data_IF_571452252150
#
_entry.id   IF_571452252150
#
_cell.length_a   1.000
_cell.length_b   1.000
_cell.length_c   1.000
_cell.angle_alpha   90.00
_cell.angle_beta   90.00
_cell.angle_gamma   90.00
#
_symmetry.space_group_name_H-M   'P 1'
#
loop_
_entity.id
_entity.type
_entity.pdbx_description
1 polymer ?
#
# COMPACT_ATOMS: atom_id res chain seq x y z
N UNK A 1 42.45 31.60 5.73
CA UNK A 1 41.41 31.77 4.66
C UNK A 1 40.34 31.07 4.84
N UNK A 2 39.21 31.68 5.02
CA UNK A 2 38.06 30.68 5.24
C UNK A 2 37.46 30.30 4.05
N UNK A 3 37.15 29.37 3.59
CA UNK A 3 35.83 28.87 2.78
C UNK A 3 34.75 28.52 2.83
N UNK A 4 33.76 29.03 3.88
CA UNK A 4 32.16 28.60 3.94
C UNK A 4 31.71 28.54 3.29
N UNK A 5 31.77 27.47 2.32
CA UNK A 5 30.51 27.09 1.22
C UNK A 5 29.21 26.64 1.88
N UNK A 6 28.63 28.39 2.07
CA UNK A 6 27.47 28.57 2.53
C UNK A 6 26.77 27.79 1.28
N UNK A 7 26.25 26.77 1.19
CA UNK A 7 25.22 26.16 0.07
C UNK A 7 23.90 26.23 0.97
N UNK A 8 22.84 26.87 0.01
CA UNK A 8 21.18 27.40 0.72
C UNK A 8 20.36 26.38 1.27
N UNK A 9 20.07 26.56 2.40
CA UNK A 9 18.53 25.65 3.44
C UNK A 9 17.93 25.28 2.57
N UNK A 10 18.24 23.69 2.25
CA UNK A 10 17.00 23.18 1.65
C UNK A 10 15.88 23.01 2.90
N UNK A 11 15.40 23.85 2.74
CA UNK A 11 13.98 23.91 3.89
C UNK A 11 13.47 22.32 3.96
N UNK A 12 13.22 22.98 5.64
CA UNK A 12 12.29 21.65 6.52
C UNK A 12 11.23 21.62 5.36
N UNK A 13 11.03 20.45 4.75
CA UNK A 13 9.61 20.05 4.40
C UNK A 13 9.56 18.47 4.11
N UNK A 14 9.83 18.16 5.93
CA UNK A 14 8.69 17.18 6.31
C UNK A 14 8.94 17.30 7.77
N UNK A 15 7.55 18.37 8.16
CA UNK A 15 7.76 18.63 9.32
C UNK A 15 6.71 17.41 9.92
N UNK A 16 5.72 16.81 9.08
CA UNK A 16 4.90 15.97 10.22
C UNK A 16 5.73 14.64 10.40
N UNK A 17 5.59 14.51 11.30
CA UNK A 17 5.75 12.72 12.08
C UNK A 17 4.82 11.97 12.05
N UNK A 18 3.84 11.87 11.28
CA UNK A 18 2.72 11.54 11.08
C UNK A 18 2.11 11.61 9.42
N UNK A 19 1.39 10.33 8.99
CA UNK A 19 0.85 10.73 7.94
C UNK A 19 0.01 9.46 7.81
N UNK A 20 -1.19 9.64 6.81
CA UNK A 20 -2.31 8.82 6.17
C UNK A 20 -1.91 8.32 4.60
N UNK A 21 -1.93 7.04 4.43
CA UNK A 21 -1.82 6.87 2.97
C UNK A 21 -3.24 5.70 2.77
N UNK A 22 -4.15 6.08 2.09
CA UNK A 22 -4.91 5.71 1.83
C UNK A 22 -4.89 5.11 -0.27
N UNK A 23 -5.45 3.51 -0.02
CA UNK A 23 -4.89 2.35 -0.60
C UNK A 23 -3.26 2.67 -1.61
N UNK A 24 -2.55 2.64 -1.24
CA UNK A 24 -1.10 2.91 -1.47
C UNK A 24 -0.42 1.28 -1.75
N UNK A 25 0.65 1.46 -2.58
CA UNK A 25 1.33 0.04 -3.17
C UNK A 25 2.55 0.40 -3.88
N UNK A 26 3.45 -0.36 -3.76
CA UNK A 26 4.63 -0.92 -4.77
C UNK A 26 5.43 -1.97 -4.37
N UNK A 27 6.33 -2.57 -5.14
CA UNK A 27 6.55 -1.91 -6.33
C UNK A 27 5.75 -1.63 -7.47
N UNK A 28 6.26 -0.75 -8.52
CA UNK A 28 5.31 -0.77 -9.62
C UNK A 28 5.55 -1.86 -10.56
N UNK A 29 6.75 -2.44 -10.89
CA UNK A 29 6.52 -3.68 -11.29
C UNK A 29 5.47 -4.52 -10.77
N UNK A 30 5.61 -4.74 -9.61
CA UNK A 30 4.26 -5.54 -9.07
C UNK A 30 2.93 -4.98 -9.31
N UNK A 31 3.24 -3.93 -9.38
CA UNK A 31 1.70 -3.00 -9.29
C UNK A 31 0.70 -3.10 -10.59
N UNK A 32 1.77 -2.58 -11.77
CA UNK A 32 1.54 -1.85 -12.74
C UNK A 32 0.65 -3.31 -13.92
N UNK A 33 0.92 -4.11 -13.91
CA UNK A 33 0.26 -5.29 -14.69
C UNK A 33 -0.83 -5.61 -13.63
N UNK A 34 -0.92 -5.53 -12.83
CA UNK A 34 -2.59 -5.70 -11.95
C UNK A 34 -3.18 -4.70 -12.04
N UNK A 35 -3.08 -2.84 -12.84
CA UNK A 35 -3.66 -1.89 -12.27
C UNK A 35 -4.47 -1.80 -13.42
N UNK A 36 -5.87 -1.15 -13.37
CA UNK A 36 -7.00 -1.04 -14.41
C UNK A 36 -6.52 0.03 -14.79
N UNK A 37 -5.48 0.88 -14.24
CA UNK A 37 -5.27 2.58 -14.65
C UNK A 37 -4.15 2.48 -15.44
N UNK A 38 -3.50 1.34 -16.54
CA UNK A 38 -2.11 0.94 -16.26
C UNK A 38 -2.71 -0.26 -18.13
N UNK A 39 -3.83 -0.80 -18.13
CA UNK A 39 -4.24 -1.37 -18.99
C UNK A 39 -4.29 -0.84 -20.50
N UNK A 40 -4.64 0.39 -20.56
CA UNK A 40 -4.02 0.59 -22.20
C UNK A 40 -2.61 0.72 -22.18
N UNK A 41 -2.07 1.43 -21.76
CA UNK A 41 -0.38 1.16 -21.79
C UNK A 41 0.05 -0.06 -21.83
N UNK A 42 -0.38 -1.05 -20.75
CA UNK A 42 0.08 -2.69 -21.19
C UNK A 42 -0.29 -3.20 -22.40
N UNK A 43 -1.42 -2.78 -22.88
CA UNK A 43 -2.14 -3.27 -24.42
C UNK A 43 -1.23 -2.83 -25.17
N UNK A 44 0.09 -1.45 -25.36
CA UNK A 44 0.90 -1.12 -26.29
C UNK A 44 2.29 -1.83 -26.09
N UNK A 45 2.63 -2.13 -24.97
CA UNK A 45 3.76 -2.53 -24.66
C UNK A 45 3.67 -4.11 -24.72
N UNK A 46 2.40 -5.02 -25.02
CA UNK A 46 2.28 -5.82 -25.39
C UNK A 46 1.71 -6.17 -26.80
N UNK A 47 1.90 -4.98 -27.61
CA UNK A 47 2.19 -4.56 -28.92
C UNK A 47 3.45 -5.18 -29.21
N UNK A 48 4.17 -4.02 -28.50
CA UNK A 48 5.88 -4.19 -28.87
C UNK A 48 6.40 -5.14 -28.80
N UNK A 49 6.55 -5.77 -27.28
CA UNK A 49 6.78 -6.92 -26.40
C UNK A 49 6.08 -8.05 -26.59
N UNK A 50 5.23 -8.96 -28.05
CA UNK A 50 4.65 -10.06 -27.62
C UNK A 50 4.93 -11.31 -26.59
N UNK A 51 6.09 -11.73 -26.46
CA UNK A 51 6.39 -12.43 -25.32
C UNK A 51 6.30 -12.04 -24.07
N UNK A 52 5.44 -13.15 -23.30
CA UNK A 52 5.39 -12.52 -21.82
C UNK A 52 6.70 -12.34 -21.02
N UNK A 53 7.55 -13.00 -21.32
CA UNK A 53 9.37 -13.24 -20.53
C UNK A 53 9.99 -12.13 -21.23
N UNK A 54 9.53 -11.47 -22.79
CA UNK A 54 10.33 -9.76 -22.82
C UNK A 54 9.53 -8.82 -21.74
N UNK A 55 8.16 -8.97 -22.06
CA UNK A 55 7.30 -7.98 -21.22
C UNK A 55 7.60 -7.65 -19.96
N UNK A 56 7.34 -8.84 -19.29
CA UNK A 56 7.79 -8.76 -17.82
C UNK A 56 9.29 -8.75 -17.21
N UNK A 57 10.25 -8.82 -18.39
CA UNK A 57 11.43 -8.35 -17.98
C UNK A 57 11.79 -6.77 -18.24
N UNK A 58 11.18 -6.53 -19.41
CA UNK A 58 10.94 -5.56 -19.45
C UNK A 58 10.56 -3.95 -18.04
N UNK A 59 9.13 -4.59 -18.38
CA UNK A 59 8.73 -3.78 -16.67
C UNK A 59 9.65 -3.91 -15.50
N UNK A 60 10.50 -4.74 -15.32
CA UNK A 60 11.20 -4.98 -13.82
C UNK A 60 12.90 -4.09 -14.83
N UNK A 61 12.93 -4.11 -15.47
CA UNK A 61 14.02 -3.34 -16.21
C UNK A 61 14.09 -1.68 -16.30
N UNK A 62 12.70 -1.20 -16.09
CA UNK A 62 12.34 0.14 -16.21
C UNK A 62 11.96 0.55 -14.37
N UNK A 63 11.59 -0.28 -13.54
CA UNK A 63 11.58 -0.39 -12.45
C UNK A 63 12.38 -0.04 -11.55
N UNK A 64 13.93 -0.57 -12.33
CA UNK A 64 15.17 0.49 -11.39
C UNK A 64 15.22 1.83 -11.78
N UNK A 65 14.86 2.23 -13.09
CA UNK A 65 14.54 3.50 -12.78
C UNK A 65 14.11 4.49 -12.17
N UNK A 66 12.74 3.73 -12.26
CA UNK A 66 11.32 4.17 -11.21
C UNK A 66 11.78 3.68 -10.18
N UNK A 67 12.47 3.27 -9.01
CA UNK A 67 12.64 3.23 -7.60
C UNK A 67 13.20 4.22 -7.38
N UNK A 68 13.27 5.05 -8.10
CA UNK A 68 14.11 6.86 -7.37
C UNK A 68 12.36 7.39 -7.52
N UNK A 69 11.86 7.32 -7.71
CA UNK A 69 10.23 7.85 -8.18
C UNK A 69 9.15 7.38 -7.63
N UNK A 70 9.31 6.10 -7.36
CA UNK A 70 8.39 5.46 -6.83
C UNK A 70 8.52 4.63 -5.46
N UNK A 71 7.44 4.20 -4.59
CA UNK A 71 7.38 3.78 -3.29
C UNK A 71 8.50 3.15 -2.60
N UNK A 72 8.69 1.94 -3.42
CA UNK A 72 9.73 1.05 -3.26
C UNK A 72 11.48 1.59 -2.53
N UNK A 73 11.71 2.67 -3.83
CA UNK A 73 12.92 3.50 -3.25
C UNK A 73 13.33 4.08 -1.80
N UNK A 74 11.55 4.32 -1.02
CA UNK A 74 11.78 4.67 0.16
C UNK A 74 10.94 4.26 1.06
N UNK A 75 10.55 3.25 1.30
CA UNK A 75 10.16 2.89 2.13
C UNK A 75 10.69 2.15 3.37
N UNK A 76 12.51 1.97 3.32
CA UNK A 76 12.84 1.71 4.31
C UNK A 76 13.10 3.21 5.40
N UNK A 77 13.31 4.05 4.48
CA UNK A 77 13.46 5.63 5.29
C UNK A 77 12.20 5.97 5.86
N UNK A 78 11.40 5.27 6.06
CA UNK A 78 9.98 5.97 6.68
C UNK A 78 10.37 5.45 8.38
N UNK A 79 10.81 4.67 8.47
CA UNK A 79 10.93 3.91 9.91
C UNK A 79 12.68 3.27 10.36
N UNK A 80 13.54 2.38 9.56
CA UNK A 80 14.80 1.76 10.42
C UNK A 80 15.46 3.45 9.98
N UNK A 81 16.17 3.71 8.52
CA UNK A 81 16.92 4.63 8.27
C UNK A 81 16.30 5.94 7.53
N UNK A 82 15.67 7.10 8.14
CA UNK A 82 15.26 7.98 7.98
C UNK A 82 16.57 9.08 6.95
N UNK A 83 15.53 9.94 6.30
CA UNK A 83 16.42 10.09 5.05
C UNK A 83 17.09 12.02 6.45
N UNK A 84 18.37 11.97 5.66
CA UNK A 84 19.46 13.20 6.70
C UNK A 84 18.16 14.25 6.49
N UNK A 85 17.88 14.56 7.88
CA UNK A 85 16.92 16.02 8.50
C UNK A 85 15.46 15.87 8.00
N UNK A 86 15.78 14.32 8.37
CA UNK A 86 13.83 14.05 8.71
C UNK A 86 13.80 13.47 9.75
N UNK A 87 12.41 13.25 10.65
CA UNK A 87 12.00 12.58 11.65
C UNK A 87 11.59 10.83 11.29
N UNK A 88 11.99 10.15 12.12
CA UNK A 88 11.27 9.04 11.75
C UNK A 88 9.63 9.05 12.01
N UNK A 89 8.65 8.59 10.54
CA UNK A 89 7.91 8.86 10.51
C UNK A 89 6.71 7.64 10.92
N UNK A 90 5.61 7.94 11.31
CA UNK A 90 4.54 6.90 11.47
C UNK A 90 3.30 7.15 10.18
N UNK A 91 3.03 6.20 10.10
CA UNK A 91 2.25 6.07 8.76
C UNK A 91 0.79 4.88 9.48
N UNK A 92 -0.18 5.44 8.68
CA UNK A 92 -1.33 4.61 8.79
C UNK A 92 -1.54 4.47 7.64
N UNK A 93 -1.41 2.93 6.97
CA UNK A 93 -1.89 2.21 5.96
C UNK A 93 -3.08 2.10 5.76
N UNK A 94 -4.28 3.10 5.01
CA UNK A 94 -5.83 2.22 4.98
C UNK A 94 -5.65 1.34 2.96
N UNK A 95 -5.99 0.32 3.47
CA UNK A 95 -6.51 -0.42 1.79
C UNK A 95 -7.75 -1.32 1.25
N UNK A 96 -8.02 -1.23 0.11
CA UNK A 96 -9.49 -2.32 0.05
C UNK A 96 -9.21 -3.23 -0.47
N UNK A 97 -9.92 -4.75 0.05
CA UNK A 97 -9.92 -5.74 -0.61
C UNK A 97 -10.03 -5.16 -2.28
N UNK A 98 -9.65 -6.06 -3.26
CA UNK A 98 -10.55 -6.14 -4.33
C UNK A 98 -10.35 -4.53 -5.60
N UNK A 99 -9.30 -3.93 -4.92
CA UNK A 99 -9.11 -2.79 -5.19
C UNK A 99 -8.81 -2.85 -6.34
N UNK A 100 -9.15 -2.20 -8.15
CA UNK A 100 -9.03 -2.87 -9.43
C UNK A 100 -7.27 -2.25 -9.84
N UNK A 101 -7.54 -0.68 -9.14
CA UNK A 101 -5.96 0.00 -9.43
C UNK A 101 -5.42 0.17 -8.68
N UNK A 102 -4.95 -0.23 -7.34
CA UNK A 102 -3.91 -0.60 -6.73
C UNK A 102 -4.26 -2.01 -5.71
N UNK A 103 -3.10 -3.12 -6.69
CA UNK A 103 -3.24 -4.53 -5.91
C UNK A 103 -2.41 -4.49 -4.62
N UNK A 104 -3.81 -5.07 -3.48
CA UNK A 104 -3.39 -5.31 -2.15
C UNK A 104 -2.12 -5.99 -1.81
N UNK A 105 -0.96 -6.91 -2.64
CA UNK A 105 -0.05 -7.37 -2.75
C UNK A 105 0.92 -6.33 -2.32
N UNK A 106 1.46 -5.15 -3.61
CA UNK A 106 1.74 -3.87 -3.87
C UNK A 106 2.02 -3.14 -2.14
N UNK A 107 0.28 -3.30 -1.60
CA UNK A 107 0.28 -2.57 0.01
C UNK A 107 1.26 -3.19 0.89
N UNK A 108 1.52 -4.79 0.62
CA UNK A 108 1.94 -5.87 1.33
C UNK A 108 3.54 -5.56 1.24
N UNK A 109 3.55 -5.77 0.21
CA UNK A 109 5.37 -4.75 -0.03
C UNK A 109 5.85 -4.18 0.75
N UNK A 110 5.19 -2.79 0.14
CA UNK A 110 5.77 -1.47 1.21
C UNK A 110 5.31 -1.68 2.49
N UNK A 111 3.97 -1.95 3.52
CA UNK A 111 3.73 -2.39 4.87
C UNK A 111 4.58 -3.01 5.54
N UNK A 112 5.46 -4.23 5.12
CA UNK A 112 6.19 -5.14 5.58
C UNK A 112 7.81 -4.58 5.44
N UNK A 113 8.49 -3.77 4.47
CA UNK A 113 9.26 -2.59 4.56
C UNK A 113 9.33 -1.36 5.62
N UNK A 114 8.11 -1.32 5.50
CA UNK A 114 7.97 -0.28 6.32
C UNK A 114 8.10 -0.61 8.08
N UNK A 115 7.80 -1.85 8.58
CA UNK A 115 7.33 -2.76 9.90
C UNK A 115 6.20 -2.25 10.11
N UNK A 116 5.24 -2.14 9.36
CA UNK A 116 3.75 -1.94 9.88
C UNK A 116 3.85 -3.12 10.33
N UNK A 117 2.54 -2.98 11.78
CA UNK A 117 1.78 -4.44 12.02
C UNK A 117 0.01 -4.23 11.64
N UNK A 118 -0.27 -5.49 11.94
CA UNK A 118 -1.79 -4.90 11.79
C UNK A 118 -2.83 -5.74 13.02
N UNK A 119 -4.25 -5.64 12.89
CA UNK A 119 -4.49 -6.00 13.59
C UNK A 119 -5.11 -7.53 13.34
N UNK A 120 -5.46 -8.37 14.53
CA UNK A 120 -5.70 -9.70 14.22
C UNK A 120 -7.13 -10.20 13.26
N UNK A 121 -8.18 -9.09 13.54
CA UNK A 121 -8.88 -9.59 12.71
C UNK A 121 -9.28 -8.33 11.51
N UNK A 122 -7.59 -8.18 10.71
CA UNK A 122 -7.53 -7.32 9.93
C UNK A 122 -7.69 -8.05 7.97
N UNK A 123 -8.46 -7.21 7.17
CA UNK A 123 -8.72 -7.85 6.20
C UNK A 123 -7.65 -8.59 5.30
N UNK A 124 -8.09 -10.15 5.04
CA UNK A 124 -6.77 -10.46 4.21
C UNK A 124 -7.35 -10.59 2.74
N UNK A 125 -6.02 -10.67 1.68
CA UNK A 125 -6.84 -10.68 0.39
C UNK A 125 -7.45 -12.22 0.58
N UNK A 126 -8.19 -12.39 -0.39
CA UNK A 126 -8.44 -13.63 -1.06
C UNK A 126 -8.45 -14.01 -2.47
N UNK A 127 -7.75 -15.12 -3.06
CA UNK A 127 -7.22 -14.95 -4.32
C UNK A 127 -8.38 -16.31 -4.64
N UNK A 128 -8.44 -15.78 -6.11
CA UNK A 128 -9.45 -16.96 -7.16
C UNK A 128 -8.21 -17.60 -8.34
N UNK A 129 -7.98 -19.58 -7.82
CA UNK A 129 -7.13 -19.93 -8.33
C UNK A 129 -7.64 -19.88 -10.12
N UNK A 130 -7.09 -19.88 -11.13
CA UNK A 130 -7.66 -20.13 -12.47
C UNK A 130 -7.97 -21.36 -12.75
N UNK A 131 -7.43 -22.15 -12.25
CA UNK A 131 -7.17 -23.26 -13.15
C UNK A 131 -8.77 -24.42 -11.89
N UNK A 132 -8.58 -24.01 -10.54
CA UNK A 132 -8.77 -24.42 -10.02
C UNK A 132 -10.95 -24.31 -9.44
N UNK A 133 -10.79 -23.18 -9.71
CA UNK A 133 -11.94 -22.30 -8.97
C UNK A 133 -12.28 -21.96 -7.56
N UNK A 134 -10.80 -22.52 -6.71
CA UNK A 134 -10.34 -22.46 -5.16
C UNK A 134 -10.26 -21.05 -5.15
N UNK A 135 -10.56 -20.92 -4.04
CA UNK A 135 -10.07 -19.51 -3.09
C UNK A 135 -9.44 -19.87 -1.96
N UNK A 136 -7.97 -19.04 -1.84
CA UNK A 136 -7.26 -18.98 -1.01
C UNK A 136 -6.93 -17.67 -0.20
N UNK A 137 -7.00 -17.82 1.00
CA UNK A 137 -6.86 -16.67 1.62
C UNK A 137 -5.45 -16.31 2.21
N UNK A 138 -4.98 -14.66 2.06
CA UNK A 138 -3.90 -14.84 2.90
C UNK A 138 -3.54 -14.61 4.18
N UNK A 139 -2.75 -14.95 4.66
CA UNK A 139 -1.79 -15.42 6.20
C UNK A 139 -1.59 -14.27 6.85
N UNK A 140 -1.08 -13.29 5.68
CA UNK A 140 -0.26 -12.24 6.22
C UNK A 140 0.64 -12.07 6.95
N UNK A 141 1.71 -13.11 5.70
CA UNK A 141 2.93 -13.96 6.45
C UNK A 141 3.76 -12.61 7.62
N UNK A 142 4.90 -11.98 6.71
CA UNK A 142 5.39 -11.49 7.82
C UNK A 142 4.89 -10.31 8.21
N UNK A 143 3.90 -10.02 9.15
CA UNK A 143 3.23 -8.84 9.97
C UNK A 143 2.89 -9.67 11.02
N UNK A 144 3.48 -8.99 12.07
CA UNK A 144 2.82 -8.85 13.46
C UNK A 144 1.62 -8.42 13.60
N UNK A 145 0.96 -9.33 14.48
CA UNK A 145 -0.66 -9.39 14.63
C UNK A 145 -0.98 -8.93 16.31
N UNK A 146 -1.64 -7.93 16.26
CA UNK A 146 -2.02 -6.93 17.61
C UNK A 146 -3.35 -7.63 18.21
N UNK A 147 -3.57 -7.72 18.95
CA UNK A 147 -5.16 -7.92 19.58
C UNK A 147 -6.11 -6.52 19.05
N UNK A 148 -7.03 -7.00 18.70
CA UNK A 148 -7.95 -5.79 18.06
C UNK A 148 -8.76 -4.60 19.21
N UNK A 149 -8.05 -4.63 20.38
CA UNK A 149 -8.51 -3.58 21.21
C UNK A 149 -7.12 -2.47 21.24
N UNK A 150 -5.95 -2.95 20.74
CA UNK A 150 -4.69 -2.54 21.36
C UNK A 150 -4.95 -0.95 20.61
N UNK A 151 -4.57 0.13 21.55
CA UNK A 151 -3.96 1.59 20.95
C UNK A 151 -2.71 1.11 20.62
N UNK A 152 -2.20 2.00 19.45
CA UNK A 152 -0.68 1.97 18.97
C UNK A 152 -0.32 3.21 19.09
N UNK A 153 0.76 3.69 19.21
CA UNK A 153 1.38 4.79 19.80
C UNK A 153 2.72 4.98 19.01
N UNK A 154 3.51 3.93 18.71
CA UNK A 154 4.34 4.10 17.76
C UNK A 154 5.15 3.59 16.58
N UNK A 155 4.00 2.61 16.71
CA UNK A 155 4.69 1.59 15.61
C UNK A 155 3.38 2.02 14.19
N UNK A 156 4.02 1.78 13.05
CA UNK A 156 3.19 1.84 11.25
C UNK A 156 1.79 1.05 11.42
N UNK A 157 0.74 1.59 11.21
CA UNK A 157 0.06 0.75 11.04
C UNK A 157 -0.83 0.18 9.59
N UNK A 158 -1.02 -1.26 9.16
CA UNK A 158 -1.55 -1.21 7.86
C UNK A 158 -3.38 -1.87 8.51
N UNK A 159 -4.68 -0.93 7.96
CA UNK A 159 -5.92 -1.71 8.05
C UNK A 159 -6.38 -1.57 6.76
N UNK A 160 -6.85 -3.02 6.44
CA UNK A 160 -7.38 -3.18 5.13
C UNK A 160 -9.65 -2.96 5.43
N UNK A 161 -9.79 -2.71 4.57
CA UNK A 161 -11.38 -2.63 4.54
C UNK A 161 -12.11 -3.26 3.36
N UNK A 162 -12.93 -4.01 3.80
CA UNK A 162 -13.77 -4.92 2.86
C UNK A 162 -15.12 -4.18 2.84
N UNK A 163 -15.07 -3.82 1.21
CA UNK A 163 -16.10 -3.57 0.64
C UNK A 163 -16.90 -3.94 -0.36
N UNK A 164 -16.83 -5.56 -0.01
CA UNK A 164 -17.96 -6.32 -1.05
C UNK A 164 -17.19 -6.59 -2.25
N UNK A 165 -15.67 -6.61 -2.51
CA UNK A 165 -15.47 -7.14 -3.67
C UNK A 165 -15.45 -8.81 -4.16
N UNK A 166 -15.22 -9.62 -4.67
CA UNK A 166 -15.08 -10.58 -5.26
C UNK A 166 -13.44 -10.88 -4.83
N UNK A 167 -13.32 -12.40 -4.69
CA UNK A 167 -11.88 -12.60 -4.52
C UNK A 167 -11.18 -12.13 -5.58
N UNK A 168 -9.70 -11.78 -5.82
CA UNK A 168 -8.95 -11.01 -6.50
C UNK A 168 -8.36 -12.16 -7.56
N UNK A 169 -8.21 -11.90 -9.04
CA UNK A 169 -7.49 -13.30 -9.43
C UNK A 169 -6.37 -13.38 -8.93
N UNK A 170 -5.82 -14.80 -9.09
CA UNK A 170 -4.30 -15.34 -8.83
C UNK A 170 -3.10 -15.11 -9.89
N UNK A 171 -4.09 -14.59 -10.92
CA UNK A 171 -3.13 -14.05 -12.28
C UNK A 171 -2.34 -12.85 -12.17
N UNK A 172 -1.91 -12.51 -12.72
CA UNK A 172 -1.00 -10.99 -13.32
C UNK A 172 -2.19 -10.67 -14.13
N UNK A 173 -3.35 -10.13 -13.75
CA UNK A 173 -4.60 -9.51 -14.01
C UNK A 173 -5.03 -8.40 -13.27
N UNK A 174 -5.56 -7.26 -12.85
CA UNK A 174 -6.33 -6.47 -12.33
C UNK A 174 -7.42 -7.04 -12.24
N UNK A 175 -8.35 -7.04 -11.00
CA UNK A 175 -9.37 -7.25 -10.45
C UNK A 175 -10.35 -6.87 -11.01
N UNK A 176 -11.79 -7.01 -11.03
CA UNK A 176 -12.76 -6.48 -12.24
C UNK A 176 -13.20 -5.14 -11.79
N UNK A 177 -12.83 -3.78 -12.22
CA UNK A 177 -13.29 -2.50 -12.18
C UNK A 177 -14.80 -2.75 -11.63
N UNK A 178 -15.68 -3.39 -12.15
CA UNK A 178 -16.98 -3.22 -11.75
C UNK A 178 -17.08 -3.29 -10.70
N UNK A 179 -16.30 -3.81 -9.61
CA UNK A 179 -16.57 -4.19 -8.34
C UNK A 179 -15.20 -3.53 -7.33
N UNK A 180 -14.76 -2.48 -8.27
CA UNK A 180 -13.14 -1.52 -7.79
C UNK A 180 -14.20 -0.88 -6.26
N UNK A 181 -12.96 -1.05 -5.53
CA UNK A 181 -13.02 -0.67 -4.39
C UNK A 181 -12.05 0.28 -3.70
N UNK A 182 -11.52 0.94 -4.48
CA UNK A 182 -10.37 2.42 -4.57
C UNK A 182 -10.59 3.05 -3.85
N UNK A 183 -11.92 3.65 -4.05
CA UNK A 183 -12.74 4.47 -2.97
C UNK A 183 -12.87 4.32 -1.85
N UNK A 184 -13.76 3.11 -1.40
CA UNK A 184 -14.47 2.63 -0.51
C UNK A 184 -13.85 3.11 0.80
N UNK A 185 -12.71 2.74 1.19
CA UNK A 185 -12.11 2.89 2.40
C UNK A 185 -11.73 4.28 2.47
N UNK A 186 -11.61 5.45 1.81
CA UNK A 186 -11.14 7.03 1.40
C UNK A 186 -13.07 7.29 1.79
N UNK A 187 -14.34 6.99 1.65
CA UNK A 187 -15.58 7.27 1.48
C UNK A 187 -16.03 6.32 3.02
N UNK A 188 -15.61 5.45 3.81
CA UNK A 188 -15.95 5.28 4.69
C UNK A 188 -15.76 5.89 6.14
N UNK A 189 -16.88 6.44 6.89
CA UNK A 189 -16.91 6.90 8.40
C UNK A 189 -16.04 6.35 8.95
N UNK A 190 -16.22 5.01 9.07
CA UNK A 190 -14.52 4.45 9.77
C UNK A 190 -13.68 4.77 10.21
N UNK A 191 -13.14 4.59 8.53
CA UNK A 191 -11.76 5.00 7.84
C UNK A 191 -11.43 6.46 8.20
N UNK A 192 -12.14 7.30 8.01
CA UNK A 192 -12.03 8.85 8.53
C UNK A 192 -11.80 9.19 9.80
N UNK A 193 -12.91 8.55 10.48
CA UNK A 193 -12.53 8.21 12.08
C UNK A 193 -11.62 8.07 12.64
N UNK A 194 -10.93 6.79 11.99
CA UNK A 194 -9.55 6.27 12.09
C UNK A 194 -8.47 7.43 11.73
N UNK A 195 -8.55 8.09 10.92
CA UNK A 195 -7.57 9.38 10.45
C UNK A 195 -7.59 10.34 10.96
N UNK A 196 -8.88 10.96 11.58
CA UNK A 196 -9.38 11.91 12.43
C UNK A 196 -7.94 11.73 14.28
N UNK A 197 -8.54 10.57 14.39
CA UNK A 197 -7.91 9.94 15.65
C UNK A 197 -6.56 10.23 15.49
N UNK A 198 -5.64 9.42 14.63
CA UNK A 198 -4.53 9.18 14.34
C UNK A 198 -3.88 10.79 14.03
N UNK A 199 -4.67 11.62 13.01
CA UNK A 199 -4.07 13.25 13.35
C UNK A 199 -4.08 13.91 14.34
N UNK A 200 -5.09 13.86 15.00
CA UNK A 200 -4.82 14.61 16.16
C UNK A 200 -4.04 13.95 17.32
N UNK A 201 -4.47 12.62 17.96
CA UNK A 201 -3.67 11.78 19.07
C UNK A 201 -2.65 11.36 18.93
N UNK A 202 -2.70 11.08 17.76
CA UNK A 202 -1.33 9.69 17.17
C UNK A 202 -1.39 8.88 17.39
N UNK A 203 -2.91 8.54 18.11
CA UNK A 203 -3.56 7.07 18.01
C UNK A 203 -3.67 6.23 17.01
N UNK A 204 -3.47 5.27 16.73
CA UNK A 204 -3.99 4.05 16.03
C UNK A 204 -5.06 3.40 16.35
N UNK A 205 -6.43 2.83 16.85
CA UNK A 205 -6.76 2.11 17.03
C UNK A 205 -7.68 1.46 15.90
N UNK A 206 -7.97 -0.19 16.15
CA UNK A 206 -9.22 -0.31 15.69
C UNK A 206 -10.79 -0.04 15.79
N UNK A 207 -10.91 0.67 14.98
CA UNK A 207 -11.91 1.60 15.27
C UNK A 207 -13.81 0.68 14.57
N UNK A 208 -13.41 -0.37 13.66
CA UNK A 208 -14.63 -1.26 13.25
C UNK A 208 -14.99 -2.52 14.49
N UNK A 209 -14.28 -2.29 15.87
CA UNK A 209 -14.70 -3.59 16.78
C UNK A 209 -14.56 -4.75 16.23
N UNK A 210 -13.60 -4.98 15.30
CA UNK A 210 -13.21 -6.91 14.52
C UNK A 210 -13.27 -5.77 13.14
N UNK A 211 -13.18 -6.97 11.92
CA UNK A 211 -12.80 -6.64 10.86
C UNK A 211 -13.60 -5.71 9.95
N UNK A 212 -12.96 -4.26 9.58
CA UNK A 212 -13.32 -3.46 8.95
C UNK A 212 -14.15 -3.48 7.85
N UNK A 213 -15.49 -2.94 7.29
CA UNK A 213 -16.26 -2.99 6.48
C UNK A 213 -16.13 -1.65 5.86
N UNK A 214 -16.38 -1.18 4.39
CA UNK A 214 -16.92 0.09 3.66
C UNK A 214 -18.38 0.00 4.12
N UNK A 215 -18.69 1.02 5.08
CA UNK A 215 -20.49 1.79 5.20
C UNK A 215 -20.02 3.26 4.21
N UNK A 216 -20.88 2.98 3.19
CA UNK A 216 -20.38 3.89 1.72
C UNK A 216 -22.08 4.98 2.22
#
# INVERSE_FOLDING_TARGET
MGLTSSCMPCYKVFVSSTGVLGVPGGPFSLLLPRSKDFEEFEVLMRILYPDPVDYITSIGAMDLLWSRLEPAGYMSYITEDPLPGTPTHRVLYQYGLGDAQVNILGLYAIARSARAVMFESNVRCQFLLPDTGQVVTEKLFGFPLLPDDTTVTQDVVAVGFDCGAPPEPADNIPPNAATDTHEGPRRSPLAQEQMDIFLRSGEIKNVCGGTCKCTL
#
